data_IF_232282545691
#
_entry.id   IF_232282545691
#
_cell.length_a   1.000
_cell.length_b   1.000
_cell.length_c   1.000
_cell.angle_alpha   90.00
_cell.angle_beta   90.00
_cell.angle_gamma   90.00
#
_symmetry.space_group_name_H-M   'P 1'
#
loop_
_entity.id
_entity.type
_entity.pdbx_description
1 polymer ?
#
# COMPACT_ATOMS: atom_id res chain seq x y z
N UNK A 1 -14.36 23.57 2.75
CA UNK A 1 -14.34 22.04 2.31
C UNK A 1 -15.54 21.81 1.34
N UNK A 2 -15.99 21.17 0.51
CA UNK A 2 -17.09 21.14 -0.28
C UNK A 2 -17.60 19.41 0.44
N UNK A 3 -18.63 19.57 -0.29
CA UNK A 3 -19.68 18.18 0.71
C UNK A 3 -18.92 17.35 -0.11
N UNK A 4 -18.35 16.27 0.48
CA UNK A 4 -17.83 15.13 -0.36
C UNK A 4 -18.84 14.44 -0.36
N UNK A 5 -19.77 13.97 -1.76
CA UNK A 5 -20.33 13.61 -1.98
C UNK A 5 -19.97 12.00 -2.29
N UNK A 6 -19.92 11.49 -0.84
CA UNK A 6 -19.22 9.69 -0.72
C UNK A 6 -20.14 9.06 0.05
N UNK A 7 -20.37 7.92 -0.71
CA UNK A 7 -20.77 6.82 0.26
C UNK A 7 -19.46 5.99 0.98
N UNK A 8 -19.22 5.48 2.28
CA UNK A 8 -18.80 5.16 2.40
C UNK A 8 -19.24 4.33 3.44
N UNK A 9 -18.13 2.77 2.59
CA UNK A 9 -18.46 1.73 3.28
C UNK A 9 -17.69 0.84 3.66
N UNK A 10 -17.68 0.37 4.77
CA UNK A 10 -16.74 -0.65 5.58
C UNK A 10 -16.70 -2.14 5.02
N UNK A 11 -15.28 -2.44 5.09
CA UNK A 11 -15.84 -3.36 4.57
C UNK A 11 -14.36 -4.50 6.06
N UNK A 12 -14.66 -5.65 6.58
CA UNK A 12 -14.26 -5.69 7.62
C UNK A 12 -12.94 -7.07 7.12
N UNK A 13 -12.01 -7.20 7.32
CA UNK A 13 -10.86 -8.12 6.93
C UNK A 13 -9.63 -7.70 6.34
N UNK A 14 -8.83 -8.07 5.93
CA UNK A 14 -7.66 -7.73 5.13
C UNK A 14 -8.42 -6.99 3.68
N UNK A 15 -7.25 -5.96 3.09
CA UNK A 15 -7.42 -5.29 2.16
C UNK A 15 -7.06 -6.23 0.97
N UNK A 16 -8.22 -6.41 -0.12
CA UNK A 16 -8.05 -7.32 -1.43
C UNK A 16 -8.98 -6.03 -2.29
N UNK A 17 -8.06 -6.31 -3.70
CA UNK A 17 -8.11 -5.74 -4.86
C UNK A 17 -9.44 -5.65 -5.55
N UNK A 18 -10.70 -6.23 -4.64
CA UNK A 18 -11.89 -6.19 -5.75
C UNK A 18 -12.58 -5.02 -5.95
N UNK A 19 -12.84 -4.63 -7.08
CA UNK A 19 -13.92 -3.56 -7.06
C UNK A 19 -14.98 -3.48 -6.75
N UNK A 20 -15.17 -2.55 -5.84
CA UNK A 20 -16.36 -1.88 -5.05
C UNK A 20 -18.02 -1.56 -6.22
N UNK A 21 -17.50 -2.09 -7.17
CA UNK A 21 -18.90 -1.98 -8.05
C UNK A 21 -18.72 -1.04 -9.25
N UNK A 22 -18.58 -1.42 -10.24
CA UNK A 22 -17.97 -0.58 -11.69
C UNK A 22 -18.94 -0.09 -12.04
N UNK A 23 -19.21 1.37 -12.00
CA UNK A 23 -19.97 2.52 -11.91
C UNK A 23 -19.43 2.86 -13.32
N UNK A 24 -20.24 2.88 -14.04
CA UNK A 24 -19.78 3.50 -15.81
C UNK A 24 -18.28 4.81 -15.71
N UNK A 25 -17.24 4.63 -16.06
CA UNK A 25 -16.65 5.63 -15.75
C UNK A 25 -15.96 5.92 -14.30
N UNK A 26 -16.28 5.05 -13.10
CA UNK A 26 -15.65 4.91 -11.81
C UNK A 26 -14.19 4.94 -12.40
N UNK A 27 -13.07 5.74 -11.72
CA UNK A 27 -11.89 5.53 -11.19
C UNK A 27 -11.88 5.28 -9.80
N UNK A 28 -10.93 3.71 -9.78
CA UNK A 28 -10.40 3.68 -8.26
C UNK A 28 -9.40 3.87 -8.02
N UNK A 29 -8.96 4.20 -7.05
CA UNK A 29 -7.88 4.69 -6.13
C UNK A 29 -7.69 3.84 -4.80
N UNK A 30 -6.23 3.12 -4.16
CA UNK A 30 -5.99 2.52 -3.91
C UNK A 30 -5.04 3.06 -2.62
N UNK A 31 -4.78 3.41 -1.67
CA UNK A 31 -4.29 3.86 -0.45
C UNK A 31 -3.30 2.87 -0.43
N UNK A 32 -1.77 4.03 -0.29
CA UNK A 32 -0.90 3.60 0.23
C UNK A 32 -0.24 4.33 1.37
N UNK A 33 -0.07 3.57 2.49
CA UNK A 33 0.52 4.44 3.40
C UNK A 33 1.96 4.65 3.49
N UNK A 34 2.69 5.34 2.81
CA UNK A 34 4.01 5.19 2.46
C UNK A 34 4.88 5.86 3.50
N UNK A 35 6.63 5.81 3.81
CA UNK A 35 7.18 6.65 3.77
C UNK A 35 7.10 7.96 3.69
N UNK A 36 7.51 9.35 4.54
CA UNK A 36 7.91 10.17 3.92
C UNK A 36 8.70 10.09 2.58
N UNK A 37 9.31 9.42 2.21
CA UNK A 37 10.09 8.84 1.40
C UNK A 37 9.18 7.68 0.47
N UNK A 38 8.96 8.00 -0.56
CA UNK A 38 8.50 7.27 -1.25
C UNK A 38 9.33 5.90 -1.61
N UNK A 39 7.99 4.65 -0.93
CA UNK A 39 8.79 3.06 -1.12
C UNK A 39 9.87 2.92 -0.44
N UNK A 40 10.42 3.70 0.49
CA UNK A 40 11.56 4.11 1.33
C UNK A 40 12.02 2.26 1.88
N UNK A 41 11.34 1.59 2.72
CA UNK A 41 11.06 0.43 3.31
C UNK A 41 11.50 -0.89 2.40
N UNK A 42 11.00 -0.55 1.12
CA UNK A 42 10.69 -1.52 -0.15
C UNK A 42 12.09 -2.52 -0.24
N UNK A 43 12.10 -4.00 -0.26
CA UNK A 43 12.65 -4.68 0.02
C UNK A 43 13.85 -5.21 1.43
N UNK A 44 13.33 -4.26 2.38
CA UNK A 44 13.90 -4.75 3.91
C UNK A 44 12.98 -6.24 4.39
N UNK A 45 13.60 -5.96 5.33
CA UNK A 45 12.81 -6.97 6.14
C UNK A 45 11.34 -6.94 7.27
N UNK A 46 10.82 -5.65 6.76
CA UNK A 46 9.60 -4.93 7.30
C UNK A 46 8.30 -5.38 6.09
N UNK A 47 7.32 -6.07 6.58
CA UNK A 47 6.03 -6.23 5.54
C UNK A 47 5.05 -5.93 5.93
N UNK A 48 4.89 -4.56 6.03
CA UNK A 48 3.64 -4.06 6.34
C UNK A 48 2.63 -2.88 4.94
N UNK A 49 1.90 -2.42 4.76
CA UNK A 49 0.97 -2.60 4.18
C UNK A 49 1.46 -1.70 2.79
N UNK A 50 2.48 -0.98 2.84
CA UNK A 50 3.04 -0.40 1.99
C UNK A 50 4.51 -1.36 1.04
N UNK A 51 4.78 -2.29 2.13
CA UNK A 51 5.82 -3.07 1.10
C UNK A 51 5.35 -4.31 0.57
N UNK A 52 4.15 -4.41 1.14
CA UNK A 52 3.12 -5.46 0.23
C UNK A 52 2.71 -4.82 -1.04
N UNK A 53 2.44 -3.65 -0.80
CA UNK A 53 1.43 -3.34 -1.93
C UNK A 53 2.80 -2.98 -2.97
N UNK A 54 4.06 -3.14 -2.56
CA UNK A 54 5.28 -2.54 -3.89
C UNK A 54 5.61 -3.96 -4.32
N UNK A 55 5.59 -5.57 -3.41
CA UNK A 55 5.89 -6.53 -3.60
C UNK A 55 5.00 -7.30 -4.19
N UNK A 56 3.87 -6.59 -4.65
CA UNK A 56 2.15 -7.15 -5.45
C UNK A 56 2.40 -6.27 -6.52
N UNK A 57 2.79 -5.09 -6.53
CA UNK A 57 2.89 -4.35 -7.94
C UNK A 57 4.44 -3.95 -8.40
N UNK A 58 5.72 -4.49 -8.70
CA UNK A 58 6.77 -4.94 -8.50
C UNK A 58 7.47 -3.72 -9.74
N UNK A 59 6.15 -2.93 -10.20
CA UNK A 59 6.62 -1.53 -11.07
C UNK A 59 6.78 -0.41 -10.29
N UNK A 60 6.09 -0.46 -8.76
CA UNK A 60 6.47 0.31 -8.01
C UNK A 60 8.11 0.12 -7.16
N UNK A 61 8.48 -0.55 -7.04
CA UNK A 61 9.94 -0.87 -6.61
C UNK A 61 10.87 -0.18 -7.74
N UNK A 62 10.57 -0.83 -9.49
CA UNK A 62 11.53 0.09 -10.30
C UNK A 62 11.14 1.57 -10.29
N UNK A 63 10.20 2.36 -9.95
CA UNK A 63 9.58 3.58 -9.81
C UNK A 63 10.73 4.05 -9.10
N UNK A 64 11.10 3.45 -7.61
CA UNK A 64 11.52 3.75 -6.64
C UNK A 64 13.44 4.14 -6.76
N UNK A 65 14.10 2.92 -7.28
CA UNK A 65 15.07 2.69 -8.16
C UNK A 65 15.66 3.77 -9.50
N UNK A 66 14.68 3.88 -10.12
CA UNK A 66 14.69 4.95 -11.39
C UNK A 66 14.26 6.10 -10.32
N UNK A 67 13.95 6.46 -9.84
CA UNK A 67 14.11 8.12 -8.52
C UNK A 67 15.16 8.23 -8.20
N UNK A 68 15.88 7.28 -7.80
CA UNK A 68 17.61 6.97 -6.62
C UNK A 68 18.36 7.35 -8.03
N UNK A 69 18.10 6.72 -9.05
CA UNK A 69 19.18 6.79 -10.09
C UNK A 69 19.34 8.18 -11.12
N UNK A 70 18.23 8.30 -11.52
CA UNK A 70 18.29 9.91 -11.33
C UNK A 70 18.47 10.97 -10.29
N UNK A 71 18.87 10.47 -9.53
CA UNK A 71 19.20 11.75 -7.90
C UNK A 71 17.31 12.16 -7.49
N UNK A 72 16.38 11.80 -8.26
CA UNK A 72 15.10 12.50 -7.90
C UNK A 72 14.91 11.65 -6.56
N UNK A 73 14.00 13.12 -5.91
CA UNK A 73 13.13 12.36 -4.26
C UNK A 73 12.14 12.59 -4.76
N UNK A 74 10.64 11.44 -4.66
CA UNK A 74 9.73 11.91 -4.33
C UNK A 74 9.50 12.05 -3.09
N UNK A 75 9.30 12.82 -2.78
CA UNK A 75 8.38 12.83 -1.15
C UNK A 75 6.77 12.64 -1.10
N UNK A 76 6.35 12.13 0.07
CA UNK A 76 5.02 12.34 0.25
C UNK A 76 4.74 13.15 1.53
N UNK A 77 5.58 14.36 2.31
CA UNK A 77 5.08 14.57 3.16
C UNK A 77 6.39 15.93 2.83
N UNK A 78 6.54 16.95 2.53
CA UNK A 78 7.06 18.20 2.05
C UNK A 78 7.38 19.34 3.02
N UNK A 79 8.17 19.89 3.57
CA UNK A 79 7.71 21.16 4.66
C UNK A 79 6.62 21.17 5.70
N UNK A 80 6.33 19.94 6.05
CA UNK A 80 5.08 19.45 6.88
C UNK A 80 3.80 19.23 6.32
N UNK A 81 3.53 19.59 5.01
CA UNK A 81 2.37 19.01 4.43
C UNK A 81 2.32 18.13 3.64
N UNK A 82 1.81 17.45 3.56
CA UNK A 82 1.30 16.63 2.62
C UNK A 82 1.51 16.35 1.56
N UNK A 83 2.11 15.70 0.17
CA UNK A 83 2.18 16.18 -1.18
C UNK A 83 2.52 14.44 -1.45
N UNK A 84 0.44 14.15 -1.26
CA UNK A 84 0.81 12.55 -1.48
C UNK A 84 1.06 12.25 -3.52
N UNK A 85 1.68 11.15 -3.46
CA UNK A 85 2.22 10.83 -5.14
C UNK A 85 0.71 9.90 -5.57
N UNK A 86 0.46 10.45 -6.53
CA UNK A 86 -0.53 9.44 -7.61
C UNK A 86 0.06 8.76 -8.74
N UNK A 87 0.35 7.38 -8.62
CA UNK A 87 0.63 6.13 -9.41
C UNK A 87 -0.22 5.51 -10.08
N UNK A 88 -0.70 5.96 -11.49
CA UNK A 88 -1.68 5.29 -12.54
C UNK A 88 -1.20 4.09 -13.23
N UNK A 89 -2.00 3.41 -13.33
CA UNK A 89 -1.51 2.08 -13.99
C UNK A 89 -0.92 1.07 -13.68
N UNK A 90 -0.56 0.74 -12.24
CA UNK A 90 0.38 -0.15 -11.78
C UNK A 90 -0.35 -1.12 -11.85
N UNK A 91 1.31 -2.21 -12.73
CA UNK A 91 0.16 -4.00 -12.63
C UNK A 91 0.80 -4.44 -11.43
N UNK A 92 -0.29 -4.92 -10.81
CA UNK A 92 -0.24 -6.18 -9.64
C UNK A 92 -0.07 -7.56 -10.56
N UNK A 93 0.97 -7.89 -10.09
CA UNK A 93 1.62 -9.14 -10.74
C UNK A 93 1.58 -10.61 -10.14
N UNK A 94 1.19 -10.56 -8.57
CA UNK A 94 1.30 -11.44 -7.97
C UNK A 94 0.15 -10.93 -6.40
N UNK A 95 -0.07 -11.90 -5.53
CA UNK A 95 -0.34 -12.15 -4.58
C UNK A 95 -0.14 -12.68 -3.41
N UNK A 96 0.51 -12.00 -2.22
CA UNK A 96 1.13 -12.73 -0.84
C UNK A 96 0.27 -12.79 0.18
N UNK A 97 -0.14 -14.05 0.46
CA UNK A 97 -0.99 -14.70 1.71
C UNK A 97 0.08 -14.22 2.95
N UNK A 98 -0.90 -13.26 3.60
CA UNK A 98 -0.22 -12.72 4.46
C UNK A 98 -0.64 -13.46 6.27
N UNK A 99 -1.81 -14.03 5.75
CA UNK A 99 -2.62 -14.55 7.18
C UNK A 99 -1.51 -15.76 7.74
N UNK A 100 -1.59 -15.71 9.10
CA UNK A 100 -1.35 -17.01 9.81
C UNK A 100 -1.57 -18.64 8.99
N UNK A 101 -0.98 -19.45 8.65
CA UNK A 101 -1.10 -20.94 8.71
C UNK A 101 0.12 -21.41 8.41
N UNK A 102 -0.43 -21.90 9.81
CA UNK A 102 0.67 -23.19 10.43
C UNK A 102 1.13 -24.78 9.27
N UNK A 103 -0.21 -24.92 8.58
CA UNK A 103 0.51 -26.04 7.58
C UNK A 103 0.91 -25.59 5.87
N UNK A 104 1.30 -24.47 5.95
CA UNK A 104 1.99 -24.26 5.07
C UNK A 104 3.18 -23.18 5.90
N UNK A 105 3.57 -23.74 7.18
CA UNK A 105 5.09 -22.91 7.67
C UNK A 105 4.76 -21.66 7.79
N UNK A 106 3.42 -20.85 7.79
CA UNK A 106 3.89 -19.41 8.48
C UNK A 106 2.61 -19.24 9.46
N UNK A 107 3.08 -19.98 10.94
CA UNK A 107 2.27 -20.11 12.04
C UNK A 107 1.72 -18.51 13.02
N UNK A 108 2.88 -17.53 12.22
CA UNK A 108 2.31 -16.30 12.61
C UNK A 108 1.72 -15.42 11.42
N UNK A 109 1.81 -16.28 10.62
CA UNK A 109 1.99 -15.11 8.83
C UNK A 109 3.12 -14.64 8.71
N UNK A 110 2.96 -13.35 7.31
CA UNK A 110 4.03 -12.72 7.07
C UNK A 110 3.94 -11.30 6.96
N UNK A 111 2.94 -10.98 7.96
CA UNK A 111 2.69 -9.80 8.19
C UNK A 111 3.89 -9.07 9.48
N UNK A 112 4.15 -7.66 8.77
CA UNK A 112 5.29 -6.81 9.79
C UNK A 112 6.40 -7.90 9.90
N UNK A 113 6.97 -7.94 10.84
CA UNK A 113 8.33 -8.35 10.93
C UNK A 113 8.64 -9.78 10.63
N UNK A 114 7.56 -10.43 10.95
CA UNK A 114 7.40 -11.89 10.58
C UNK A 114 8.07 -12.79 9.04
N UNK A 115 8.08 -11.16 8.24
CA UNK A 115 8.38 -11.75 6.59
C UNK A 115 9.91 -11.69 6.98
N UNK A 116 10.40 -10.56 7.27
CA UNK A 116 11.96 -10.77 7.59
C UNK A 116 12.52 -12.09 8.50
N UNK A 117 11.56 -12.93 9.04
CA UNK A 117 11.78 -14.19 9.82
C UNK A 117 11.91 -15.26 9.05
N UNK A 118 10.81 -14.94 8.20
CA UNK A 118 10.21 -16.75 7.18
C UNK A 118 11.31 -16.94 6.16
N UNK A 119 11.31 -18.34 6.39
CA UNK A 119 12.03 -18.70 4.94
C UNK A 119 11.96 -18.31 3.57
N UNK A 120 12.77 -18.72 2.64
CA UNK A 120 12.36 -17.91 1.69
C UNK A 120 11.49 -18.89 0.90
N UNK A 121 11.66 -20.51 1.27
CA UNK A 121 10.36 -21.49 0.69
C UNK A 121 8.87 -20.85 1.02
N UNK A 122 8.88 -20.63 2.40
CA UNK A 122 7.37 -20.08 3.05
C UNK A 122 7.05 -18.75 2.16
N UNK A 123 8.10 -17.99 1.63
CA UNK A 123 7.33 -16.70 1.18
C UNK A 123 6.87 -17.32 -0.46
N UNK A 124 7.58 -17.73 -0.78
CA UNK A 124 7.37 -18.43 -2.02
C UNK A 124 6.43 -19.07 -2.52
N UNK A 125 5.76 -19.62 -1.26
CA UNK A 125 4.59 -20.68 -0.90
C UNK A 125 3.13 -20.02 -1.23
N UNK A 126 3.77 -18.87 -0.12
CA UNK A 126 2.69 -17.67 0.20
C UNK A 126 2.42 -16.89 -1.21
N UNK A 127 3.06 -16.80 -1.92
CA UNK A 127 2.73 -15.73 -3.32
C UNK A 127 2.42 -16.76 -4.36
N UNK A 128 1.12 -16.31 -4.65
CA UNK A 128 0.50 -16.30 -5.95
C UNK A 128 0.59 -15.22 -7.26
N UNK A 129 1.26 -16.07 -8.26
CA UNK A 129 0.90 -15.54 -9.70
C UNK A 129 -0.32 -15.00 -10.11
N UNK A 130 -0.55 -13.49 -10.18
CA UNK A 130 -1.57 -12.84 -11.09
C UNK A 130 -1.54 -12.92 -12.32
N UNK A 131 -2.45 -13.70 -13.06
CA UNK A 131 -2.38 -14.00 -14.59
C UNK A 131 -3.68 -13.96 -15.58
N UNK A 132 -3.77 -12.97 -16.52
CA UNK A 132 -3.04 -11.54 -16.69
C UNK A 132 -3.09 -11.08 -15.28
N UNK A 133 -2.24 -9.79 -15.33
CA UNK A 133 -2.09 -8.75 -14.56
C UNK A 133 -2.91 -8.24 -14.21
N UNK A 134 -3.22 -7.64 -13.05
CA UNK A 134 -4.26 -6.65 -12.95
C UNK A 134 -3.84 -5.10 -12.95
N UNK A 135 -4.42 -3.84 -13.18
CA UNK A 135 -4.51 -2.64 -13.30
C UNK A 135 -4.76 -2.20 -12.04
N UNK A 136 -3.73 -1.16 -11.34
CA UNK A 136 -4.33 -0.91 -10.11
C UNK A 136 -3.88 1.01 -9.60
N UNK A 137 -4.48 1.68 -9.31
CA UNK A 137 -4.57 3.24 -9.27
C UNK A 137 -3.81 3.11 -7.76
N UNK A 138 -2.91 4.04 -7.67
CA UNK A 138 -2.34 4.22 -5.83
C UNK A 138 -2.19 5.42 -5.84
N UNK A 139 -2.98 5.78 -4.70
CA UNK A 139 -2.38 7.00 -3.45
C UNK A 139 -1.57 7.11 -2.79
N UNK A 140 -0.04 7.19 -2.64
CA UNK A 140 0.96 7.02 -2.05
C UNK A 140 0.90 8.00 -0.92
N UNK A 141 0.87 8.40 0.45
CA UNK A 141 0.82 8.66 1.45
C UNK A 141 1.16 8.67 2.20
N UNK A 142 2.11 9.92 3.48
CA UNK A 142 2.07 9.27 4.56
C UNK A 142 1.24 9.08 5.59
N UNK A 143 1.42 7.88 6.25
CA UNK A 143 0.52 7.40 7.54
C UNK A 143 1.28 8.46 8.46
N UNK A 144 0.13 8.55 9.69
CA UNK A 144 0.22 8.99 10.86
C UNK A 144 1.43 8.38 11.76
N UNK A 145 2.31 9.01 12.29
CA UNK A 145 3.46 8.40 12.86
C UNK A 145 2.80 7.29 14.43
N UNK A 146 3.33 6.20 14.34
CA UNK A 146 3.23 5.80 15.51
C UNK A 146 2.11 4.58 15.20
N UNK A 147 0.85 4.50 14.42
CA UNK A 147 0.66 3.13 14.44
C UNK A 147 -0.31 1.94 15.21
N UNK A 148 0.03 2.09 16.54
CA UNK A 148 0.11 1.35 17.50
C UNK A 148 -1.26 1.92 18.45
N UNK A 149 -2.37 1.20 18.28
CA UNK A 149 -3.71 1.67 18.65
C UNK A 149 -4.64 2.35 18.28
N UNK A 150 -5.54 3.20 18.34
CA UNK A 150 -6.45 3.72 18.10
C UNK A 150 -6.16 5.15 17.50
N UNK A 151 -6.70 5.52 16.53
CA UNK A 151 -6.17 6.68 15.61
C UNK A 151 -6.76 7.67 16.50
N UNK A 152 -6.70 8.73 16.78
CA UNK A 152 -7.04 9.75 17.43
C UNK A 152 -7.66 10.61 16.41
N UNK A 153 -8.74 11.68 16.54
CA UNK A 153 -9.39 12.45 15.65
C UNK A 153 -8.78 13.10 14.60
N UNK A 154 -7.56 13.95 14.89
CA UNK A 154 -6.72 15.13 14.72
C UNK A 154 -5.96 13.77 13.52
N UNK A 155 -5.56 12.39 13.61
CA UNK A 155 -4.82 12.04 13.14
C UNK A 155 -5.92 11.55 11.72
N UNK A 156 -6.96 11.10 12.32
CA UNK A 156 -8.52 10.68 10.94
C UNK A 156 -8.53 11.68 9.96
N UNK A 157 -8.59 13.17 10.59
CA UNK A 157 -8.83 14.30 9.79
C UNK A 157 -7.41 14.80 9.23
N UNK A 158 -6.41 13.90 9.53
CA UNK A 158 -5.17 14.51 8.75
C UNK A 158 -4.90 13.41 7.35
N UNK A 159 -5.26 12.18 7.74
CA UNK A 159 -5.52 10.82 6.63
C UNK A 159 -6.41 11.11 5.51
N UNK A 160 -7.47 11.86 6.01
CA UNK A 160 -8.89 11.91 5.04
C UNK A 160 -8.11 13.09 4.41
N UNK A 161 -7.81 14.32 4.85
CA UNK A 161 -7.48 15.66 4.17
C UNK A 161 -5.83 15.61 3.15
N UNK A 162 -5.04 14.70 3.75
CA UNK A 162 -3.93 14.11 2.56
C UNK A 162 -4.53 13.41 1.39
N UNK A 163 -5.55 12.68 1.74
CA UNK A 163 -6.06 11.34 0.43
C UNK A 163 -6.92 12.48 -0.53
N UNK A 164 -7.65 13.55 0.52
CA UNK A 164 -8.28 14.73 -0.24
C UNK A 164 -7.43 15.43 -1.65
N UNK A 165 -6.26 16.27 -0.94
CA UNK A 165 -5.47 16.82 -1.77
C UNK A 165 -4.79 16.01 -2.40
N UNK A 166 -4.42 14.82 -3.16
CA UNK A 166 -4.58 13.86 -3.88
C UNK A 166 -5.62 14.08 -5.62
N UNK A 167 -6.63 14.74 -4.98
CA UNK A 167 -7.90 14.91 -6.04
C UNK A 167 -7.88 16.38 -6.48
#
# INVERSE_FOLDING_TARGET
LGRAAGHVVRHDGFYDYRPVLPAPGAIEWHVNFADPHLFFAYGGPLFAQDEIQVAEHPILGSLREALQAYCATALTVEQGRATPVLVAGAERRCHVATDPNPAQGRPRGLYGNEFGRAPAEVVRRATKRIEPPTTTNIIAMAAPSGGYGRYSGEQIAHVLTTAWTAF
#
